data_IF_836170386534
#
_entry.id   IF_836170386534
#
_cell.length_a   1.000
_cell.length_b   1.000
_cell.length_c   1.000
_cell.angle_alpha   90.00
_cell.angle_beta   90.00
_cell.angle_gamma   90.00
#
_symmetry.space_group_name_H-M   'P 1'
#
loop_
_entity.id
_entity.type
_entity.pdbx_description
1 polymer ?
#
# COMPACT_ATOMS: atom_id res chain seq x y z
N UNK A 1 -15.50 5.99 17.20
CA UNK A 1 -15.22 6.23 16.07
C UNK A 1 -14.66 5.08 15.07
N UNK A 2 -14.89 4.65 14.24
CA UNK A 2 -14.59 3.52 13.29
C UNK A 2 -12.92 3.01 12.87
N UNK A 3 -12.62 2.17 13.20
CA UNK A 3 -11.40 1.79 12.66
C UNK A 3 -10.51 2.74 11.07
N UNK A 4 -10.12 3.00 11.30
CA UNK A 4 -9.45 3.67 9.71
C UNK A 4 -9.23 2.57 8.70
N UNK A 5 -9.53 1.02 8.64
CA UNK A 5 -9.07 0.37 8.19
C UNK A 5 -10.02 -0.38 7.87
N UNK A 6 -11.04 -0.03 8.91
CA UNK A 6 -12.22 -1.49 8.50
C UNK A 6 -13.03 -1.54 7.35
N UNK A 7 -13.16 -2.21 6.85
CA UNK A 7 -13.68 -1.88 5.47
C UNK A 7 -13.02 -1.89 3.94
N UNK A 8 -11.79 -1.02 4.31
CA UNK A 8 -11.26 -0.44 3.25
C UNK A 8 -10.26 -1.64 2.50
N UNK A 9 -10.29 -0.95 1.26
CA UNK A 9 -9.60 -2.66 0.31
C UNK A 9 -7.99 -2.77 0.53
N UNK A 10 -7.20 -3.57 0.88
CA UNK A 10 -5.99 -3.20 1.69
C UNK A 10 -5.24 -4.59 -0.09
N UNK A 11 -4.35 -3.66 -0.67
CA UNK A 11 -3.14 -4.73 -1.34
C UNK A 11 -1.85 -4.49 -1.01
N UNK A 12 -1.61 -6.23 -0.93
CA UNK A 12 -0.37 -6.84 -0.35
C UNK A 12 0.09 -7.19 -1.30
N UNK A 13 1.32 -6.62 -1.86
CA UNK A 13 2.30 -6.77 -3.04
C UNK A 13 3.24 -8.10 -2.41
N UNK A 14 2.85 -9.24 -2.52
CA UNK A 14 3.99 -10.16 -2.36
C UNK A 14 3.14 -10.98 -0.64
N UNK A 15 3.65 -12.14 -1.14
CA UNK A 15 2.97 -13.24 0.29
C UNK A 15 4.13 -14.03 0.68
N UNK A 16 5.04 -13.54 0.92
CA UNK A 16 6.31 -14.12 1.57
C UNK A 16 5.77 -14.01 3.10
N UNK A 17 6.45 -14.51 3.98
CA UNK A 17 7.20 -14.01 5.32
C UNK A 17 6.36 -12.47 5.48
N UNK A 18 7.32 -11.66 5.01
CA UNK A 18 6.89 -9.93 5.08
C UNK A 18 4.99 -9.77 5.06
N UNK A 19 4.88 -10.52 3.84
CA UNK A 19 3.21 -10.16 2.97
C UNK A 19 2.72 -10.76 3.79
N UNK A 20 2.96 -12.53 4.23
CA UNK A 20 1.99 -12.97 5.33
C UNK A 20 1.38 -11.90 6.68
N UNK A 21 2.70 -11.32 6.86
CA UNK A 21 2.26 -11.30 8.52
C UNK A 21 1.54 -9.84 7.94
N UNK A 22 1.68 -9.26 7.23
CA UNK A 22 0.93 -7.78 7.28
C UNK A 22 -0.26 -7.97 6.56
N UNK A 23 -0.37 -9.05 5.58
CA UNK A 23 -2.19 -9.19 5.32
C UNK A 23 -2.59 -9.85 6.70
N UNK A 24 -2.22 -10.83 7.28
CA UNK A 24 -2.96 -11.28 8.71
C UNK A 24 -3.04 -10.01 9.51
N UNK A 25 -2.16 -9.17 9.67
CA UNK A 25 -2.38 -7.93 10.63
C UNK A 25 -3.80 -6.98 9.77
N UNK A 26 -3.66 -6.94 8.26
CA UNK A 26 -4.85 -6.09 8.29
C UNK A 26 -5.77 -6.30 7.89
N UNK A 27 -5.78 -7.97 7.92
CA UNK A 27 -7.42 -8.45 8.10
C UNK A 27 -7.98 -8.22 9.18
N UNK A 28 -7.11 -8.53 10.27
CA UNK A 28 -7.50 -8.54 11.90
C UNK A 28 -7.93 -7.44 12.27
N UNK A 29 -7.43 -6.19 11.80
CA UNK A 29 -8.22 -4.76 11.61
C UNK A 29 -9.65 -4.19 10.66
N UNK A 30 -9.94 -5.29 10.14
CA UNK A 30 -11.12 -5.32 9.65
C UNK A 30 -10.88 -5.03 7.64
N UNK A 31 -9.81 -4.92 7.69
CA UNK A 31 -9.34 -4.43 6.15
C UNK A 31 -9.75 -5.66 5.55
N UNK A 32 -10.04 -5.21 3.76
CA UNK A 32 -10.15 -6.50 3.07
C UNK A 32 -9.30 -6.77 2.56
N UNK A 33 -8.44 -7.46 2.20
CA UNK A 33 -7.43 -8.00 1.71
C UNK A 33 -7.29 -8.83 0.43
N UNK A 34 -6.36 -8.12 -0.15
CA UNK A 34 -6.41 -8.86 -1.70
C UNK A 34 -5.12 -8.65 -1.46
N UNK A 35 -4.53 -9.94 -2.31
CA UNK A 35 -3.09 -10.04 -2.72
C UNK A 35 -2.27 -10.22 -3.69
N UNK A 36 -1.46 -9.73 -4.23
CA UNK A 36 -0.89 -9.55 -5.47
C UNK A 36 0.46 -10.47 -5.53
N UNK A 37 0.46 -11.32 -6.20
CA UNK A 37 1.88 -12.11 -5.78
C UNK A 37 2.00 -13.22 -7.40
N UNK A 38 3.13 -12.94 -7.72
CA UNK A 38 3.39 -13.38 -8.92
C UNK A 38 3.88 -15.10 -8.75
N UNK A 39 4.63 -15.51 -7.68
CA UNK A 39 5.42 -16.55 -7.55
C UNK A 39 3.67 -17.28 -6.72
N UNK A 40 3.80 -19.26 -8.13
CA UNK A 40 2.66 -19.35 -8.05
C UNK A 40 2.63 -20.13 -6.67
N UNK A 41 3.36 -20.51 -5.94
CA UNK A 41 3.38 -21.43 -4.52
C UNK A 41 2.99 -20.70 -3.44
N UNK A 42 3.28 -19.16 -3.24
CA UNK A 42 3.08 -17.80 -2.53
C UNK A 42 1.50 -17.61 -2.70
N UNK A 43 1.04 -17.71 -4.03
CA UNK A 43 -0.38 -16.93 -4.48
C UNK A 43 -1.36 -18.51 -3.86
N UNK A 44 -0.37 -19.61 -4.03
CA UNK A 44 -1.63 -20.86 -4.28
C UNK A 44 -1.79 -20.77 -2.66
N UNK A 45 -0.82 -20.52 -1.51
CA UNK A 45 -0.85 -20.50 -0.14
C UNK A 45 -1.89 -19.36 0.38
N UNK A 46 -2.13 -18.34 -0.57
CA UNK A 46 -2.49 -17.12 -0.05
C UNK A 46 -3.93 -17.10 -0.37
N UNK A 47 -4.54 -18.43 -1.20
CA UNK A 47 -5.87 -18.44 -1.64
C UNK A 47 -6.37 -19.66 -0.64
N UNK A 48 -5.48 -20.35 -0.08
CA UNK A 48 -5.82 -21.55 0.46
C UNK A 48 -6.47 -20.64 1.97
N UNK A 49 -5.49 -19.88 2.35
CA UNK A 49 -5.97 -18.86 3.52
C UNK A 49 -7.08 -18.30 3.66
N UNK A 50 -7.74 -18.16 2.81
CA UNK A 50 -8.92 -17.30 2.16
C UNK A 50 -8.72 -16.30 1.74
N UNK A 51 -8.05 -15.38 0.98
CA UNK A 51 -7.57 -14.31 0.23
C UNK A 51 -7.99 -14.43 -1.02
N UNK A 52 -8.31 -13.39 -1.54
CA UNK A 52 -8.49 -13.25 -2.81
C UNK A 52 -7.07 -12.77 -3.41
N UNK A 53 -6.62 -13.68 -4.46
CA UNK A 53 -5.52 -13.44 -5.32
C UNK A 53 -5.47 -13.18 -6.68
N UNK A 54 -4.79 -11.56 -7.12
CA UNK A 54 -5.20 -11.31 -8.63
C UNK A 54 -3.70 -10.35 -8.74
N UNK A 55 -3.84 -9.22 -9.80
CA UNK A 55 -2.32 -8.61 -10.31
C UNK A 55 -2.72 -7.64 -9.72
N UNK A 56 -1.86 -6.10 -9.78
CA UNK A 56 -1.97 -5.31 -9.23
C UNK A 56 -3.04 -4.57 -10.11
N UNK A 57 -2.94 -4.65 -11.44
CA UNK A 57 -3.75 -3.80 -12.48
C UNK A 57 -5.29 -4.11 -11.95
N UNK A 58 -5.67 -5.45 -11.29
CA UNK A 58 -6.72 -5.84 -11.40
C UNK A 58 -7.73 -4.60 -10.31
N UNK A 59 -6.60 -4.19 -8.94
CA UNK A 59 -7.16 -3.96 -8.07
C UNK A 59 -7.07 -2.23 -8.12
N UNK A 60 -6.96 -1.68 -8.97
CA UNK A 60 -6.62 -0.17 -9.52
C UNK A 60 -7.66 0.73 -9.39
N UNK A 61 -8.82 0.18 -9.57
CA UNK A 61 -10.11 0.48 -9.40
C UNK A 61 -10.59 0.85 -8.25
N UNK A 62 -9.96 -0.02 -7.23
CA UNK A 62 -10.59 -0.69 -6.08
C UNK A 62 -9.87 -0.37 -4.52
N UNK A 63 -8.49 -0.24 -4.74
CA UNK A 63 -7.57 -1.19 -3.72
C UNK A 63 -7.22 0.96 -2.87
N UNK A 64 -7.38 0.69 -2.12
CA UNK A 64 -7.79 1.77 -0.86
C UNK A 64 -5.93 2.10 0.21
N UNK A 65 -5.11 0.83 0.23
CA UNK A 65 -3.98 0.77 0.65
C UNK A 65 -3.47 -0.19 -0.19
N UNK A 66 -2.20 0.30 -0.63
CA UNK A 66 -1.18 -0.52 -1.50
C UNK A 66 0.38 -0.19 -0.53
N UNK A 67 0.62 -1.91 -0.13
CA UNK A 67 1.90 -2.38 0.69
C UNK A 67 2.63 -3.51 -0.35
N UNK A 68 3.72 -2.74 -0.74
CA UNK A 68 5.21 -3.88 -0.94
C UNK A 68 5.70 -4.84 -0.25
N UNK A 69 5.66 -5.62 -0.36
CA UNK A 69 6.27 -6.81 0.40
C UNK A 69 6.83 -7.73 0.19
N UNK A 70 7.39 -7.57 -1.67
CA UNK A 70 7.99 -8.80 -2.53
C UNK A 70 8.60 -8.96 -2.66
N UNK A 71 10.19 -8.01 -2.07
CA UNK A 71 11.59 -7.83 -2.38
C UNK A 71 12.04 -7.91 -3.93
N UNK A 72 11.09 -7.28 -4.86
CA UNK A 72 11.07 -7.01 -6.22
C UNK A 72 11.20 -5.50 -6.26
N UNK A 73 12.01 -5.31 -7.09
CA UNK A 73 11.69 -3.70 -8.05
C UNK A 73 10.81 -3.68 -8.74
N UNK A 74 10.26 -2.64 -9.30
CA UNK A 74 9.18 -1.65 -10.04
C UNK A 74 8.14 -2.65 -9.58
N UNK A 75 7.60 -3.05 -8.40
CA UNK A 75 6.13 -3.66 -8.39
C UNK A 75 5.17 -2.58 -8.84
N UNK A 76 5.26 -1.47 -7.64
CA UNK A 76 4.31 -0.66 -8.39
C UNK A 76 5.34 0.29 -9.18
N UNK A 77 4.02 0.50 -10.59
CA UNK A 77 5.00 1.27 -11.36
C UNK A 77 4.26 2.92 -11.40
N UNK A 78 4.68 3.64 -12.09
CA UNK A 78 4.43 5.14 -12.30
C UNK A 78 2.90 5.05 -12.46
N UNK A 79 3.04 4.17 -14.10
CA UNK A 79 1.34 3.36 -14.48
C UNK A 79 0.25 3.07 -13.51
N UNK A 80 0.88 2.52 -12.63
CA UNK A 80 -0.05 1.90 -11.69
C UNK A 80 -0.47 2.98 -10.65
N UNK A 81 0.30 4.07 -10.53
CA UNK A 81 -0.26 5.16 -9.94
C UNK A 81 -1.09 6.17 -10.35
N UNK A 82 -0.92 6.26 -11.81
CA UNK A 82 -1.88 7.23 -12.50
C UNK A 82 -3.18 6.64 -12.26
N UNK A 83 -3.37 5.02 -12.66
CA UNK A 83 -4.39 4.59 -12.50
C UNK A 83 -4.91 4.18 -11.06
N UNK A 84 -4.61 4.52 -10.23
CA UNK A 84 -5.33 4.22 -8.94
C UNK A 84 -6.13 5.13 -8.31
N UNK A 85 -6.65 4.97 -7.42
CA UNK A 85 -8.25 5.34 -7.19
C UNK A 85 -7.86 7.24 -6.36
N UNK A 86 -8.70 7.98 -6.26
CA UNK A 86 -8.02 8.95 -5.30
C UNK A 86 -7.94 8.71 -4.21
N UNK A 87 -6.64 9.26 -3.05
CA UNK A 87 -6.95 8.96 -2.13
C UNK A 87 -6.25 7.59 -1.88
N UNK A 88 -5.60 7.14 -2.82
CA UNK A 88 -5.02 6.00 -2.42
C UNK A 88 -3.73 5.99 -1.61
N UNK A 89 -3.27 5.08 -0.74
CA UNK A 89 -2.00 5.02 0.14
C UNK A 89 -1.43 4.17 -0.26
N UNK A 90 0.37 4.15 -0.56
CA UNK A 90 1.12 3.54 -1.26
C UNK A 90 2.31 3.74 0.23
N UNK A 91 2.53 2.28 0.44
CA UNK A 91 3.58 1.82 1.33
C UNK A 91 4.78 0.94 1.10
N UNK A 92 5.73 1.20 1.83
CA UNK A 92 6.92 -0.16 1.29
C UNK A 92 7.44 -0.97 2.12
N UNK A 93 7.18 -1.74 2.72
CA UNK A 93 7.91 -2.64 3.80
C UNK A 93 8.44 -3.65 3.32
N UNK A 94 8.64 -4.17 2.22
CA UNK A 94 10.12 -4.61 1.70
C UNK A 94 11.23 -4.42 1.77
N UNK A 95 12.73 -5.05 1.31
CA UNK A 95 14.10 -4.70 2.23
C UNK A 95 14.31 -3.78 0.83
N UNK A 96 13.88 -3.34 0.27
CA UNK A 96 14.22 -2.59 -1.18
C UNK A 96 13.19 -1.44 -1.11
N UNK A 97 13.95 -0.02 -1.68
CA UNK A 97 13.24 1.19 -1.82
C UNK A 97 12.58 1.54 -3.13
N UNK A 98 13.10 0.55 -3.70
CA UNK A 98 13.29 0.46 -5.39
C UNK A 98 11.33 -0.44 -5.57
N UNK A 99 10.92 -0.98 -4.87
CA UNK A 99 9.83 -1.72 -5.03
C UNK A 99 8.63 -0.92 -5.90
N UNK A 100 8.64 0.47 -5.30
CA UNK A 100 7.49 1.64 -5.68
C UNK A 100 8.46 2.70 -6.96
N UNK A 101 7.71 2.40 -7.67
CA UNK A 101 9.07 3.77 -8.82
C UNK A 101 8.35 5.17 -8.08
N UNK A 102 8.80 5.78 -7.16
CA UNK A 102 9.21 6.77 -6.78
C UNK A 102 9.76 7.74 -7.89
N UNK A 103 11.13 7.52 -8.06
CA UNK A 103 11.81 8.57 -8.88
C UNK A 103 11.14 8.98 -9.79
N UNK A 104 10.29 8.19 -11.31
CA UNK A 104 9.53 8.71 -11.92
C UNK A 104 8.80 9.56 -11.88
N UNK A 105 7.95 9.22 -10.29
CA UNK A 105 6.92 9.91 -10.09
C UNK A 105 7.30 11.66 -9.57
N UNK A 106 8.76 11.59 -9.03
CA UNK A 106 9.36 13.48 -8.92
C UNK A 106 9.70 13.46 -9.60
N UNK A 107 10.32 12.71 -11.20
CA UNK A 107 10.58 13.43 -12.78
C UNK A 107 9.88 14.30 -12.94
N UNK A 108 8.21 14.25 -13.05
CA UNK A 108 7.37 14.42 -13.62
C UNK A 108 7.03 15.99 -13.04
N UNK A 109 6.80 16.64 -13.88
CA UNK A 109 6.77 18.38 -13.79
C UNK A 109 5.54 18.16 -13.77
N UNK A 110 4.49 17.76 -13.86
CA UNK A 110 2.78 17.49 -14.62
C UNK A 110 2.40 17.04 -12.83
N UNK A 111 3.26 16.60 -12.57
CA UNK A 111 2.53 15.92 -10.83
C UNK A 111 3.30 16.29 -9.86
N UNK A 112 2.27 17.42 -8.77
CA UNK A 112 2.50 17.84 -8.02
C UNK A 112 2.95 17.09 -6.67
N UNK A 113 3.93 17.16 -5.89
CA UNK A 113 4.53 16.65 -5.14
C UNK A 113 4.66 17.68 -3.49
N UNK A 114 3.91 17.37 -2.98
CA UNK A 114 3.45 18.34 -1.39
C UNK A 114 3.54 17.54 -0.17
N UNK A 115 4.76 17.53 0.60
CA UNK A 115 5.35 17.07 1.79
C UNK A 115 3.70 17.66 2.89
N UNK A 116 3.28 16.51 3.16
CA UNK A 116 2.24 16.84 4.37
C UNK A 116 2.59 16.61 5.67
N UNK A 117 3.44 15.97 6.13
CA UNK A 117 4.43 15.49 7.60
C UNK A 117 5.56 15.05 7.09
N UNK A 118 6.26 14.65 7.95
CA UNK A 118 7.09 14.07 8.09
C UNK A 118 6.98 12.62 7.44
N UNK A 119 7.40 12.33 6.52
CA UNK A 119 7.58 10.75 5.88
C UNK A 119 6.30 10.86 5.30
N UNK A 120 5.34 11.67 5.46
CA UNK A 120 3.98 11.36 4.23
C UNK A 120 3.79 12.52 3.27
N UNK A 121 4.11 11.88 2.15
CA UNK A 121 4.16 12.86 0.72
C UNK A 121 2.26 12.79 0.04
N UNK A 122 2.24 13.55 -0.69
CA UNK A 122 1.15 13.72 -1.55
C UNK A 122 1.56 13.76 -3.07
N UNK A 123 0.88 12.99 -3.72
CA UNK A 123 1.46 13.46 -5.32
C UNK A 123 -0.08 13.65 -5.69
N UNK A 124 -0.51 14.80 -6.66
CA UNK A 124 -0.98 15.51 -7.21
C UNK A 124 -1.18 15.07 -8.86
N UNK A 125 -2.09 14.18 -9.27
CA UNK A 125 -1.84 14.13 -10.40
C UNK A 125 -2.48 15.46 -11.49
N UNK A 126 -2.19 15.39 -13.30
CA UNK A 126 -2.87 16.27 -13.82
C UNK A 126 -4.07 16.20 -14.09
N UNK A 127 -5.26 14.73 -13.64
CA UNK A 127 -6.56 14.73 -13.72
C UNK A 127 -6.97 15.02 -12.04
N UNK A 128 -6.46 15.34 -11.47
CA UNK A 128 -7.10 15.89 -10.14
C UNK A 128 -7.11 14.96 -9.21
N UNK A 129 -6.71 13.37 -9.47
CA UNK A 129 -6.56 12.80 -8.29
C UNK A 129 -5.48 12.61 -7.59
N UNK A 130 -5.15 12.07 -6.51
CA UNK A 130 -4.40 12.25 -5.17
C UNK A 130 -3.89 10.81 -5.04
N UNK A 131 -2.63 10.73 -4.95
CA UNK A 131 -1.98 9.49 -3.64
C UNK A 131 -1.13 9.71 -2.49
N UNK A 132 -1.34 9.25 -1.52
CA UNK A 132 -0.35 9.87 -0.76
C UNK A 132 0.49 8.81 -0.28
N UNK A 133 2.09 8.80 -0.30
CA UNK A 133 3.15 7.95 -0.37
C UNK A 133 4.15 7.95 1.32
N UNK A 134 3.77 6.78 1.88
CA UNK A 134 4.53 6.37 2.70
C UNK A 134 6.21 6.39 3.47
N UNK A 135 6.81 7.65 3.36
CA UNK A 135 8.61 7.26 3.16
C UNK A 135 8.59 5.69 3.81
N UNK A 136 9.78 5.23 3.64
CA UNK A 136 10.73 4.35 4.12
C UNK A 136 10.82 4.74 5.48
N UNK A 137 10.94 3.86 6.31
CA UNK A 137 10.86 3.73 7.90
C UNK A 137 9.85 4.16 8.98
N UNK A 138 8.60 4.58 8.16
CA UNK A 138 7.74 4.77 8.45
C UNK A 138 6.77 3.07 8.71
N UNK A 139 6.99 2.69 7.53
CA UNK A 139 6.35 1.38 7.60
C UNK A 139 6.09 0.79 8.66
N UNK A 140 7.20 0.32 9.48
CA UNK A 140 7.28 -0.54 10.62
C UNK A 140 6.14 0.30 11.72
N UNK A 141 5.59 1.28 11.23
CA UNK A 141 4.49 1.85 12.25
C UNK A 141 3.10 1.45 11.68
N UNK A 142 3.09 0.88 10.80
CA UNK A 142 1.62 0.50 10.27
C UNK A 142 1.43 -1.12 10.95
N UNK A 143 2.24 -1.72 11.55
CA UNK A 143 2.28 -2.46 12.44
C UNK A 143 2.17 -4.09 11.53
N UNK A 144 2.55 -3.82 10.52
CA UNK A 144 2.59 -5.65 9.84
C UNK A 144 3.82 -5.73 9.75
N UNK A 145 5.34 -5.42 9.94
CA UNK A 145 6.47 -5.79 10.52
C UNK A 145 6.20 -5.92 11.63
N UNK A 146 5.60 -5.41 12.29
CA UNK A 146 6.42 -5.70 13.76
C UNK A 146 4.99 -6.23 14.93
N UNK A 147 3.75 -6.63 13.98
CA UNK A 147 2.80 -6.97 14.94
C UNK A 147 1.61 -6.01 15.49
N UNK A 148 2.35 -4.84 15.79
CA UNK A 148 1.35 -4.24 16.29
C UNK A 148 0.24 -3.66 15.89
N UNK A 149 -0.95 -3.01 16.49
CA UNK A 149 -1.74 -2.49 15.45
C UNK A 149 -1.66 -1.26 14.96
N UNK A 150 -1.63 -1.05 13.43
CA UNK A 150 -1.43 -0.23 13.31
C UNK A 150 -2.35 1.09 13.26
N UNK A 151 -3.21 0.98 13.77
CA UNK A 151 -3.77 2.26 14.41
C UNK A 151 -3.92 3.05 14.66
N UNK A 152 -2.56 3.23 15.70
CA UNK A 152 -2.31 4.74 16.19
C UNK A 152 -1.83 5.34 14.74
N UNK A 153 -0.51 4.67 14.10
CA UNK A 153 -0.26 5.88 12.98
C UNK A 153 -1.92 6.11 11.96
N UNK A 154 -2.62 4.76 11.59
CA UNK A 154 -3.78 4.96 11.27
C UNK A 154 -4.69 6.01 11.34
N UNK A 155 -5.27 6.33 12.93
CA UNK A 155 -6.10 7.07 13.54
C UNK A 155 -5.06 8.12 12.81
N UNK A 156 -3.62 8.72 13.31
CA UNK A 156 -3.47 10.07 13.60
C UNK A 156 -3.15 10.43 11.71
N UNK A 157 -3.30 9.11 10.67
CA UNK A 157 -3.31 9.36 9.14
C UNK A 157 -4.42 10.39 8.96
N UNK A 158 -5.40 9.32 9.60
CA UNK A 158 -6.84 9.84 9.09
C UNK A 158 -7.13 11.17 10.04
N UNK A 159 -6.99 11.28 10.52
CA UNK A 159 -7.16 12.93 11.47
C UNK A 159 -6.34 13.86 10.61
N UNK A 160 -5.51 13.32 9.92
CA UNK A 160 -4.90 14.63 9.17
C UNK A 160 -5.53 14.58 7.31
N UNK A 161 -6.05 13.47 7.24
CA UNK A 161 -6.85 13.33 5.56
C UNK A 161 -8.02 13.89 6.07
N UNK A 162 -8.94 13.93 7.14
CA UNK A 162 -10.30 14.02 7.32
C UNK A 162 -9.85 15.81 7.39
#
# INVERSE_FOLDING_TARGET
MAEPLSGKVAVVCGYGDVGKGCAQSLRGQGARVVIAEIDPINALQAAMEGYEVTTIEDTLGRGDVYITASGNIDVITLDHMLRMKNQAIVANIGHFDNEIQVEPLNERKDIKHTNIKPQVDKYTFPDGHEIFMLAEGRLVNLGCATGHPSFVMSNSFSNQVL
#
